data_IF_412572958865
#
_entry.id   IF_412572958865
#
_cell.length_a   1.000
_cell.length_b   1.000
_cell.length_c   1.000
_cell.angle_alpha   90.00
_cell.angle_beta   90.00
_cell.angle_gamma   90.00
#
_symmetry.space_group_name_H-M   'P 1'
#
loop_
_entity.id
_entity.type
_entity.pdbx_description
1 polymer ?
#
# COMPACT_ATOMS: atom_id res chain seq x y z
N UNK A 1 -33.43 -13.04 37.01
CA UNK A 1 -32.50 -13.70 36.22
C UNK A 1 -32.49 -14.10 34.61
N UNK A 2 -33.29 -13.32 33.58
CA UNK A 2 -33.37 -13.38 32.32
C UNK A 2 -32.91 -12.26 31.57
N UNK A 3 -32.92 -11.07 32.52
CA UNK A 3 -32.31 -9.54 31.74
C UNK A 3 -30.76 -9.69 31.48
N UNK A 4 -30.19 -10.67 32.42
CA UNK A 4 -28.54 -10.97 32.22
C UNK A 4 -27.92 -11.36 30.91
N UNK A 5 -28.84 -12.47 30.57
CA UNK A 5 -28.68 -12.92 29.05
C UNK A 5 -28.66 -12.29 27.67
N UNK A 6 -29.68 -11.14 27.75
CA UNK A 6 -29.98 -10.26 26.56
C UNK A 6 -28.90 -8.99 26.56
N UNK A 7 -28.38 -8.38 27.82
CA UNK A 7 -27.36 -7.39 28.02
C UNK A 7 -26.39 -8.31 27.61
N UNK A 8 -25.97 -9.22 27.32
CA UNK A 8 -24.66 -9.98 26.83
C UNK A 8 -24.18 -9.88 25.83
N UNK A 9 -25.99 -10.18 24.92
CA UNK A 9 -26.25 -10.69 23.50
C UNK A 9 -26.01 -9.04 22.70
N UNK A 10 -26.40 -7.82 23.52
CA UNK A 10 -26.24 -6.54 22.81
C UNK A 10 -25.11 -6.36 22.70
N UNK A 11 -24.15 -6.61 24.05
CA UNK A 11 -22.47 -6.39 23.73
C UNK A 11 -21.75 -6.99 22.81
N UNK A 12 -22.26 -8.10 22.43
CA UNK A 12 -21.63 -8.98 21.24
C UNK A 12 -22.01 -8.89 20.16
N UNK A 13 -23.07 -8.46 19.74
CA UNK A 13 -23.50 -7.57 18.24
C UNK A 13 -23.03 -6.42 18.07
N UNK A 14 -22.98 -5.83 19.11
CA UNK A 14 -22.19 -4.35 18.79
C UNK A 14 -20.33 -4.55 18.68
N UNK A 15 -20.08 -5.29 19.16
CA UNK A 15 -18.53 -5.84 18.84
C UNK A 15 -18.15 -6.40 17.79
N UNK A 16 -19.43 -7.30 17.14
CA UNK A 16 -19.49 -7.97 15.72
C UNK A 16 -20.24 -6.39 14.59
N UNK A 17 -20.77 -5.78 15.22
CA UNK A 17 -21.15 -4.44 13.88
C UNK A 17 -19.70 -3.41 13.75
N UNK A 18 -18.94 -3.41 15.03
CA UNK A 18 -17.78 -1.99 14.84
C UNK A 18 -16.78 -3.23 14.35
N UNK A 19 -16.30 -4.70 14.03
CA UNK A 19 -14.92 -4.89 13.27
C UNK A 19 -15.75 -5.13 11.93
N UNK A 20 -17.22 -4.69 11.23
CA UNK A 20 -17.43 -4.15 10.32
C UNK A 20 -16.81 -2.61 9.60
N UNK A 21 -16.54 -2.35 10.75
CA UNK A 21 -16.75 -0.39 10.57
C UNK A 21 -15.00 -0.23 10.05
N UNK A 22 -14.09 -1.56 10.51
CA UNK A 22 -12.72 -1.53 9.95
C UNK A 22 -12.67 -2.11 9.16
N UNK A 23 -13.44 -2.25 7.66
CA UNK A 23 -13.10 -2.73 6.39
C UNK A 23 -12.29 -1.72 5.82
N UNK A 24 -10.95 -1.91 5.68
CA UNK A 24 -10.19 -1.35 5.30
C UNK A 24 -10.70 -1.02 3.49
N UNK A 25 -10.80 0.59 3.56
CA UNK A 25 -11.11 0.81 2.16
C UNK A 25 -9.89 0.70 1.35
N UNK A 26 -9.81 -0.70 0.93
CA UNK A 26 -8.93 -0.81 -0.09
C UNK A 26 -9.40 0.24 -1.62
N UNK A 27 -8.43 1.42 -1.55
CA UNK A 27 -8.40 2.20 -2.90
C UNK A 27 -7.91 1.21 -4.16
N UNK A 28 -8.12 0.98 -5.33
CA UNK A 28 -7.64 0.06 -6.20
C UNK A 28 -6.69 0.69 -6.44
N UNK A 29 -5.83 -0.13 -6.12
CA UNK A 29 -4.20 0.42 -7.18
C UNK A 29 -4.47 0.43 -8.45
N UNK A 30 -4.32 1.30 -9.08
CA UNK A 30 -4.50 1.81 -10.40
C UNK A 30 -3.21 1.05 -11.28
N UNK A 31 -3.41 -0.17 -11.43
CA UNK A 31 -2.00 -1.26 -12.20
C UNK A 31 -1.66 -0.41 -13.56
N UNK A 32 -0.52 0.62 -13.59
CA UNK A 32 0.39 0.94 -14.63
C UNK A 32 0.66 0.47 -15.93
N UNK A 33 0.77 -1.26 -15.67
CA UNK A 33 1.46 -1.88 -16.51
C UNK A 33 0.90 -2.16 -18.48
N UNK A 34 -0.04 -1.07 -18.29
CA UNK A 34 -0.96 -1.46 -19.83
C UNK A 34 -0.51 0.16 -20.20
N UNK A 35 0.11 1.39 -19.81
CA UNK A 35 0.65 2.65 -19.73
C UNK A 35 1.93 2.77 -20.05
N UNK A 36 2.78 1.69 -18.94
CA UNK A 36 4.71 1.74 -19.59
C UNK A 36 4.84 0.36 -19.13
N UNK A 37 5.59 -0.48 -19.90
CA UNK A 37 6.18 -1.48 -19.81
C UNK A 37 7.51 -1.37 -19.27
N UNK A 38 7.54 -1.46 -17.86
CA UNK A 38 8.85 -1.22 -17.20
C UNK A 38 10.06 -2.56 -16.73
N UNK A 39 11.28 -2.71 -16.83
CA UNK A 39 11.92 -3.59 -16.45
C UNK A 39 13.32 -3.44 -15.96
N UNK A 40 13.34 -3.53 -14.69
CA UNK A 40 14.17 -3.67 -13.36
C UNK A 40 14.93 -4.28 -13.69
N UNK A 41 15.10 -5.84 -14.50
CA UNK A 41 16.47 -6.12 -15.09
C UNK A 41 17.40 -5.59 -16.01
N UNK A 42 16.51 -4.71 -17.13
CA UNK A 42 17.29 -3.73 -17.60
C UNK A 42 18.23 -2.44 -16.79
N UNK A 43 17.50 -2.24 -16.13
CA UNK A 43 17.64 -0.80 -15.59
C UNK A 43 18.91 -1.34 -14.28
N UNK A 44 18.72 -2.36 -13.79
CA UNK A 44 20.03 -2.26 -12.46
C UNK A 44 21.14 -3.23 -13.53
N UNK A 45 20.95 -4.42 -14.47
CA UNK A 45 22.11 -5.31 -14.89
C UNK A 45 22.75 -4.18 -16.06
N UNK A 46 22.02 -3.84 -16.97
CA UNK A 46 22.15 -3.51 -18.21
C UNK A 46 22.85 -1.85 -18.22
N UNK A 47 21.85 -1.21 -17.65
CA UNK A 47 22.24 0.38 -17.60
C UNK A 47 23.13 0.96 -16.40
N UNK A 48 22.90 -0.18 -15.09
CA UNK A 48 23.67 0.25 -13.44
C UNK A 48 23.19 0.73 -13.19
N UNK A 49 22.22 1.04 -12.99
CA UNK A 49 20.98 2.51 -11.95
C UNK A 49 21.08 1.53 -10.57
N UNK A 50 20.84 1.92 -9.44
CA UNK A 50 21.13 1.75 -8.11
C UNK A 50 19.84 1.94 -7.71
N UNK A 51 19.35 0.94 -6.35
CA UNK A 51 18.29 0.92 -6.11
C UNK A 51 17.51 2.57 -5.90
N UNK A 52 18.25 3.23 -5.46
CA UNK A 52 18.27 4.38 -4.66
C UNK A 52 17.74 5.65 -5.53
N UNK A 53 18.44 5.39 -7.27
CA UNK A 53 18.50 6.42 -8.19
C UNK A 53 16.78 6.18 -8.89
N UNK A 54 15.70 5.34 -8.43
CA UNK A 54 14.51 5.17 -8.17
C UNK A 54 13.69 5.54 -7.35
N UNK A 55 14.34 4.66 -5.75
CA UNK A 55 13.71 4.62 -4.70
C UNK A 55 14.24 5.50 -3.67
N UNK A 56 14.16 6.86 -4.02
CA UNK A 56 14.88 7.61 -3.11
C UNK A 56 14.61 7.58 -1.33
N UNK A 57 13.24 7.75 -1.38
CA UNK A 57 12.63 7.41 0.32
C UNK A 57 12.74 6.65 0.79
N UNK A 58 12.94 5.02 0.07
CA UNK A 58 12.55 3.99 0.34
C UNK A 58 13.83 3.76 1.62
N UNK A 59 15.16 4.70 1.71
CA UNK A 59 15.95 4.00 2.94
C UNK A 59 15.39 4.81 3.82
N UNK A 60 14.53 5.43 3.90
CA UNK A 60 14.19 6.60 5.09
C UNK A 60 12.79 6.16 5.67
N UNK A 61 11.79 5.34 4.75
CA UNK A 61 10.50 4.70 4.83
C UNK A 61 10.36 4.16 6.15
N UNK A 62 9.72 4.18 6.80
CA UNK A 62 9.21 3.15 8.29
C UNK A 62 8.00 2.93 8.10
N UNK A 63 7.07 3.22 7.10
CA UNK A 63 6.08 2.39 6.71
C UNK A 63 5.49 1.62 5.38
N UNK A 64 4.76 0.99 5.71
CA UNK A 64 4.27 0.14 4.48
C UNK A 64 3.09 0.60 3.46
N UNK A 65 2.68 2.14 4.07
CA UNK A 65 1.54 3.07 3.80
C UNK A 65 2.38 3.75 2.80
N UNK A 66 3.38 3.72 2.40
CA UNK A 66 4.75 4.88 1.86
C UNK A 66 4.61 4.95 0.45
N UNK A 67 4.08 5.78 -0.28
CA UNK A 67 4.89 6.13 -1.93
C UNK A 67 5.89 5.77 -2.33
N UNK A 68 6.71 4.72 -2.32
CA UNK A 68 8.07 4.92 -2.43
C UNK A 68 8.35 5.05 -4.38
N UNK A 69 7.80 4.44 -4.66
CA UNK A 69 7.42 4.76 -6.37
C UNK A 69 8.21 5.77 -7.06
N UNK A 70 8.91 5.96 -7.97
CA UNK A 70 9.30 7.14 -8.42
C UNK A 70 8.27 8.14 -9.42
N UNK A 71 8.49 9.27 -9.20
CA UNK A 71 7.95 10.12 -10.04
C UNK A 71 8.18 10.41 -11.66
N UNK A 72 7.35 10.55 -12.73
CA UNK A 72 7.85 10.88 -14.35
C UNK A 72 9.04 11.68 -14.36
N UNK A 73 9.76 12.79 -13.13
CA UNK A 73 10.53 13.65 -13.32
C UNK A 73 11.77 12.57 -13.20
N UNK A 74 11.81 11.63 -12.60
CA UNK A 74 13.00 10.45 -12.02
C UNK A 74 13.21 10.23 -13.34
N UNK A 75 12.80 9.78 -14.07
CA UNK A 75 12.52 9.03 -15.39
C UNK A 75 13.58 9.98 -16.13
N UNK A 76 13.59 11.26 -16.47
CA UNK A 76 14.26 11.84 -17.05
C UNK A 76 15.17 12.48 -16.67
N UNK A 77 15.46 12.15 -15.77
CA UNK A 77 17.23 12.55 -14.99
C UNK A 77 18.01 11.64 -16.13
N UNK A 78 17.76 10.74 -16.73
CA UNK A 78 18.78 9.83 -17.61
C UNK A 78 17.71 9.65 -19.00
N UNK A 79 16.69 9.55 -19.41
CA UNK A 79 15.79 9.59 -20.80
C UNK A 79 15.60 11.12 -21.57
#
# INVERSE_FOLDING_TARGET
MKKLGFLGIIGIVALFSISNLFAIKDTPRVKNSTLIKFSHKLHINDVGASCTDCHGKAASSTSEVDYLIPDMQTCFTCH
#
